data_IF_021058824392
#
_entry.id   IF_021058824392
#
_cell.length_a   1.000
_cell.length_b   1.000
_cell.length_c   1.000
_cell.angle_alpha   90.00
_cell.angle_beta   90.00
_cell.angle_gamma   90.00
#
_symmetry.space_group_name_H-M   'P 1'
#
loop_
_entity.id
_entity.type
_entity.pdbx_description
1 polymer ?
#
# COMPACT_ATOMS: atom_id res chain seq x y z
N UNK A 1 1.48 23.46 3.74
CA UNK A 1 2.08 22.63 3.05
C UNK A 1 2.24 21.29 3.62
N UNK A 2 1.46 19.94 3.65
CA UNK A 2 2.14 18.99 4.68
C UNK A 2 3.10 18.43 3.60
N UNK A 3 4.59 18.37 4.16
CA UNK A 3 5.40 17.84 3.80
C UNK A 3 5.74 16.50 4.06
N UNK A 4 5.36 15.81 2.61
CA UNK A 4 4.71 14.25 2.66
C UNK A 4 6.31 13.47 2.84
N UNK A 5 7.01 14.27 3.76
CA UNK A 5 8.86 13.48 3.80
C UNK A 5 8.64 12.20 4.46
N UNK A 6 8.65 11.28 3.68
CA UNK A 6 9.39 10.42 3.91
C UNK A 6 8.31 9.19 4.86
N UNK A 7 7.17 8.53 4.03
CA UNK A 7 6.64 7.17 4.41
C UNK A 7 7.96 6.45 5.01
N UNK A 8 8.38 5.91 6.16
CA UNK A 8 9.17 5.50 6.39
C UNK A 8 9.11 4.19 6.76
N UNK A 9 8.12 3.25 6.20
CA UNK A 9 7.91 1.90 6.95
C UNK A 9 8.52 1.00 6.90
N UNK A 10 9.28 0.56 8.49
CA UNK A 10 9.90 -0.77 8.08
C UNK A 10 8.87 -2.25 8.12
N UNK A 11 8.82 -2.08 7.02
CA UNK A 11 8.18 -3.50 6.48
C UNK A 11 8.52 -5.01 6.92
N UNK A 12 9.91 -4.53 6.97
CA UNK A 12 10.26 -6.10 7.69
C UNK A 12 10.04 -6.42 8.96
N UNK A 13 10.34 -5.11 10.10
CA UNK A 13 10.30 -5.21 11.54
C UNK A 13 8.90 -6.03 11.75
N UNK A 14 7.97 -5.15 11.04
CA UNK A 14 6.16 -5.03 11.31
C UNK A 14 5.92 -6.74 11.11
N UNK A 15 6.43 -7.32 9.75
CA UNK A 15 6.25 -8.63 9.33
C UNK A 15 6.43 -9.61 10.21
N UNK A 16 7.76 -9.47 10.62
CA UNK A 16 8.21 -10.03 12.01
C UNK A 16 7.87 -10.17 13.03
N UNK A 17 7.09 -9.24 13.43
CA UNK A 17 6.17 -8.76 14.39
C UNK A 17 4.27 -9.23 13.95
N UNK A 18 4.50 -9.85 12.98
CA UNK A 18 3.29 -10.52 12.44
C UNK A 18 2.03 -9.61 11.92
N UNK A 19 2.41 -8.22 11.28
CA UNK A 19 1.83 -7.32 11.11
C UNK A 19 2.18 -6.81 9.85
N UNK A 20 1.09 -5.94 8.90
CA UNK A 20 1.13 -5.60 7.70
C UNK A 20 0.25 -4.69 7.37
N UNK A 21 1.45 -3.27 7.03
CA UNK A 21 0.36 -2.21 5.86
C UNK A 21 -0.46 -2.32 5.36
N UNK A 22 -1.93 -2.25 5.48
CA UNK A 22 -2.66 -2.22 4.99
C UNK A 22 -3.69 -1.19 4.34
N UNK A 23 -4.67 -0.80 3.13
CA UNK A 23 -5.80 -0.08 3.06
C UNK A 23 -6.85 -0.38 3.85
N UNK A 24 -7.81 0.18 4.93
CA UNK A 24 -8.94 -0.10 4.93
C UNK A 24 -10.10 0.01 4.46
N UNK A 25 -10.48 -0.87 3.34
CA UNK A 25 -12.33 -0.95 3.42
C UNK A 25 -13.02 -1.90 3.58
N UNK A 26 -12.16 -2.94 4.59
CA UNK A 26 -12.93 -4.39 5.00
C UNK A 26 -12.78 -4.64 6.33
N UNK A 27 -12.22 -3.69 7.07
CA UNK A 27 -13.19 -4.25 9.07
C UNK A 27 -13.50 -3.07 9.65
N UNK A 28 -14.46 -2.65 10.27
CA UNK A 28 -14.23 -1.93 11.31
C UNK A 28 -13.37 -1.96 12.74
N UNK A 29 -13.09 -1.00 12.41
CA UNK A 29 -11.63 -0.57 12.98
C UNK A 29 -11.65 1.06 13.89
N UNK A 30 -11.10 1.13 14.68
CA UNK A 30 -11.36 2.41 15.35
C UNK A 30 -10.35 3.35 14.75
N UNK A 31 -11.20 4.13 13.65
CA UNK A 31 -10.08 4.80 12.54
C UNK A 31 -9.61 6.37 13.34
N UNK A 32 -8.37 6.84 13.22
CA UNK A 32 -7.69 8.34 13.25
C UNK A 32 -9.03 9.08 12.41
N UNK A 33 -8.67 10.47 12.58
CA UNK A 33 -9.89 11.38 11.69
C UNK A 33 -8.93 12.04 10.76
N UNK A 34 -7.87 10.72 10.01
CA UNK A 34 -6.84 11.00 8.94
C UNK A 34 -7.51 11.20 7.77
N UNK A 35 -7.54 11.88 7.03
CA UNK A 35 -8.28 11.72 5.47
C UNK A 35 -7.63 10.46 4.82
N UNK A 36 -6.42 9.87 5.03
CA UNK A 36 -5.78 8.22 4.42
C UNK A 36 -5.72 7.13 5.08
N UNK A 37 -6.48 6.40 5.09
CA UNK A 37 -7.12 5.15 5.68
C UNK A 37 -6.12 4.07 5.54
N UNK A 38 -4.57 4.47 6.60
CA UNK A 38 -4.04 3.48 6.55
C UNK A 38 -3.84 2.64 7.82
N UNK A 39 -3.71 1.42 7.90
CA UNK A 39 -3.35 0.38 8.98
C UNK A 39 -2.49 -0.54 9.35
N UNK A 40 -2.12 -0.90 10.61
CA UNK A 40 -1.25 -2.08 10.28
C UNK A 40 -2.48 -3.05 11.04
N UNK A 41 -2.30 -4.15 10.24
CA UNK A 41 -3.16 -4.77 10.34
C UNK A 41 -2.43 -6.40 11.03
N UNK A 42 -2.74 -7.57 11.89
CA UNK A 42 -2.46 -9.09 11.41
C UNK A 42 -2.56 -9.71 10.15
N UNK A 43 -1.38 -10.31 10.61
CA UNK A 43 -1.29 -11.29 9.51
C UNK A 43 -0.84 -13.08 10.08
N UNK A 44 -1.38 -13.90 9.69
CA UNK A 44 -1.38 -15.08 10.44
C UNK A 44 -0.45 -15.59 9.93
N UNK A 45 -0.06 -15.89 8.43
CA UNK A 45 0.44 -17.03 7.65
C UNK A 45 1.44 -15.88 6.61
N UNK A 46 2.36 -17.07 6.31
CA UNK A 46 3.17 -16.66 4.90
C UNK A 46 3.61 -14.56 4.69
N UNK A 47 4.36 -14.19 5.89
CA UNK A 47 5.06 -12.98 5.99
C UNK A 47 5.83 -12.49 4.99
N UNK A 48 6.64 -13.50 4.32
CA UNK A 48 7.92 -12.59 3.62
C UNK A 48 7.32 -12.51 2.17
N UNK A 49 6.57 -13.19 1.86
CA UNK A 49 5.45 -13.31 0.28
C UNK A 49 4.47 -12.28 0.45
N UNK A 50 3.49 -11.92 1.46
CA UNK A 50 2.56 -11.41 1.78
C UNK A 50 2.25 -9.98 0.88
N UNK A 51 2.90 -9.03 0.95
CA UNK A 51 3.11 -8.21 -0.45
C UNK A 51 3.23 -8.45 -1.83
N UNK A 52 4.25 -9.64 -1.90
CA UNK A 52 3.98 -9.71 -3.37
C UNK A 52 3.07 -10.43 -3.77
N UNK A 53 2.18 -11.34 -3.24
CA UNK A 53 1.38 -12.04 -3.39
C UNK A 53 0.26 -11.04 -3.56
N UNK A 54 -0.20 -10.01 -2.85
CA UNK A 54 -1.41 -8.87 -2.62
C UNK A 54 -0.98 -8.01 -4.06
N UNK A 55 0.28 -7.79 -4.45
CA UNK A 55 0.35 -6.88 -5.38
C UNK A 55 0.08 -7.75 -7.09
N UNK A 56 0.46 -8.96 -6.83
CA UNK A 56 0.29 -10.14 -7.90
C UNK A 56 -1.23 -10.33 -8.11
N UNK A 57 -2.03 -10.22 -6.96
CA UNK A 57 -2.88 -10.14 -7.04
C UNK A 57 -4.10 -8.92 -7.77
N UNK A 58 -3.34 -8.05 -7.60
CA UNK A 58 -4.57 -6.98 -7.70
C UNK A 58 -3.67 -6.15 -9.22
N UNK A 59 -3.02 -6.80 -9.69
CA UNK A 59 -1.99 -6.43 -10.89
C UNK A 59 -1.55 -7.39 -11.90
N UNK A 60 -1.79 -8.72 -11.57
CA UNK A 60 -1.01 -9.95 -12.55
C UNK A 60 -0.14 -9.55 -12.76
N UNK A 61 0.99 -8.62 -11.94
CA UNK A 61 2.30 -8.21 -12.50
C UNK A 61 3.32 -9.37 -11.52
N UNK A 62 4.29 -9.86 -11.71
CA UNK A 62 5.34 -10.34 -11.49
C UNK A 62 6.72 -9.40 -10.71
N UNK A 63 6.92 -8.92 -9.46
CA UNK A 63 7.61 -7.96 -8.92
C UNK A 63 9.36 -8.90 -8.12
N UNK A 64 10.02 -8.05 -8.34
CA UNK A 64 11.29 -8.67 -8.09
C UNK A 64 11.38 -8.40 -6.70
N UNK A 65 11.56 -9.62 -5.19
CA UNK A 65 11.40 -9.46 -4.14
C UNK A 65 12.44 -8.09 -3.68
N UNK A 66 13.34 -7.62 -4.05
CA UNK A 66 14.00 -6.49 -4.03
C UNK A 66 13.48 -4.93 -3.37
N UNK A 67 12.02 -5.39 -4.85
CA UNK A 67 11.68 -4.03 -5.00
C UNK A 67 10.17 -3.94 -4.35
N UNK A 68 9.78 -4.60 -3.63
CA UNK A 68 8.48 -5.00 -3.33
C UNK A 68 7.90 -3.79 -2.59
N UNK A 69 8.60 -3.43 -1.46
CA UNK A 69 8.81 -2.95 -0.06
C UNK A 69 8.41 -0.91 -0.77
N UNK A 70 9.56 -0.72 -2.06
CA UNK A 70 9.24 0.53 -2.60
C UNK A 70 7.98 0.75 -3.25
N UNK A 71 7.56 -0.32 -4.03
CA UNK A 71 6.84 -0.46 -5.07
C UNK A 71 5.40 0.02 -4.30
N UNK A 72 5.30 -0.67 -3.02
CA UNK A 72 4.27 -0.85 -2.31
C UNK A 72 4.11 0.58 -1.80
N UNK A 73 5.39 0.98 -0.99
CA UNK A 73 4.79 2.49 -0.62
C UNK A 73 4.92 3.78 -1.75
N UNK A 74 5.11 3.32 -2.94
CA UNK A 74 4.51 4.03 -4.34
C UNK A 74 3.80 4.14 -4.44
N UNK A 75 2.45 2.72 -4.33
CA UNK A 75 1.32 2.45 -4.84
C UNK A 75 0.95 3.58 -3.24
N UNK A 76 0.87 2.93 -2.34
CA UNK A 76 0.04 3.38 -0.72
C UNK A 76 0.40 5.47 -1.55
N UNK A 77 1.29 5.82 -1.86
CA UNK A 77 1.86 7.58 -1.76
C UNK A 77 0.81 7.72 -2.84
N UNK A 78 0.64 7.42 -3.90
CA UNK A 78 0.18 7.21 -5.03
C UNK A 78 -1.46 7.11 -5.44
N UNK A 79 -2.10 6.25 -3.87
CA UNK A 79 -3.15 6.32 -3.49
C UNK A 79 -3.60 7.36 -2.70
N UNK A 80 -3.14 7.98 -2.01
CA UNK A 80 -2.97 9.31 -1.35
C UNK A 80 -3.40 10.51 -2.28
N UNK A 81 -2.58 10.61 -3.32
CA UNK A 81 -2.73 11.79 -4.21
C UNK A 81 -3.92 11.60 -5.06
N UNK A 82 -4.03 10.08 -5.45
CA UNK A 82 -5.06 10.37 -6.18
C UNK A 82 -6.11 10.74 -5.30
N UNK A 83 -6.82 10.30 -4.62
CA UNK A 83 -7.53 10.67 -3.15
C UNK A 83 -7.75 12.32 -2.68
N UNK A 84 -6.72 12.52 -2.95
CA UNK A 84 -7.27 14.35 -3.00
C UNK A 84 -7.30 14.68 -4.01
N UNK A 85 -7.04 14.16 -5.21
CA UNK A 85 -7.02 15.03 -6.36
C UNK A 85 -8.70 14.49 -6.90
N UNK A 86 -9.23 13.71 -6.43
CA UNK A 86 -10.35 13.45 -6.83
C UNK A 86 -11.28 13.76 -6.08
N UNK A 87 -11.01 14.11 -4.73
CA UNK A 87 -11.66 14.55 -3.69
C UNK A 87 -12.52 13.45 -2.74
N UNK A 88 -11.93 12.45 -2.83
CA UNK A 88 -12.60 10.88 -2.84
C UNK A 88 -11.54 9.76 -2.54
N UNK A 89 -11.83 8.55 -1.29
CA UNK A 89 -11.24 7.56 -1.58
C UNK A 89 -11.07 6.87 -2.50
N UNK A 90 -10.37 6.41 -2.64
CA UNK A 90 -10.01 5.22 -3.86
C UNK A 90 -9.66 4.08 -3.20
N UNK A 91 -9.90 3.09 -3.68
CA UNK A 91 -8.98 1.51 -3.56
C UNK A 91 -7.81 1.23 -3.73
N UNK A 92 -7.22 0.40 -3.15
CA UNK A 92 -5.80 0.03 -2.96
C UNK A 92 -5.43 -0.39 -4.58
N UNK A 93 -6.60 -1.23 -4.74
CA UNK A 93 -6.52 -2.15 -6.16
C UNK A 93 -6.73 -1.28 -7.65
N UNK A 94 -7.33 0.15 -7.22
CA UNK A 94 -7.73 1.01 -8.37
C UNK A 94 -6.66 1.89 -7.97
N UNK A 95 -5.68 1.86 -7.15
CA UNK A 95 -4.33 2.44 -7.46
C UNK A 95 -3.38 2.17 -8.03
N UNK A 96 -3.00 0.65 -6.73
CA UNK A 96 -2.01 -0.60 -7.81
C UNK A 96 -1.91 -0.38 -9.30
N UNK A 97 -3.50 -0.59 -9.89
CA UNK A 97 -3.50 -0.83 -11.34
C UNK A 97 -3.17 0.59 -12.05
N UNK A 98 -3.19 2.02 -11.67
CA UNK A 98 -3.22 2.65 -12.09
C UNK A 98 -1.45 3.58 -11.58
N UNK A 99 -1.13 3.03 -10.67
CA UNK A 99 0.20 3.37 -11.05
C UNK A 99 1.29 2.55 -11.48
N UNK A 100 0.43 1.16 -11.75
CA UNK A 100 1.35 -0.13 -12.55
C UNK A 100 1.44 0.68 -14.16
N UNK A 101 0.32 1.42 -14.56
CA UNK A 101 -0.10 1.44 -15.86
C UNK A 101 0.77 2.90 -16.49
N UNK A 102 1.06 3.87 -15.39
CA UNK A 102 1.26 5.16 -15.82
C UNK A 102 2.27 5.62 -14.70
N UNK A 103 3.11 5.04 -13.86
CA UNK A 103 3.77 4.95 -13.17
C UNK A 103 5.05 4.10 -13.83
N UNK A 104 4.86 2.71 -13.21
CA UNK A 104 6.07 1.71 -12.89
C UNK A 104 6.25 1.31 -14.82
N UNK A 105 5.13 1.08 -15.80
CA UNK A 105 5.79 1.04 -17.32
C UNK A 105 6.22 2.06 -17.56
N UNK A 106 6.46 3.32 -16.87
CA UNK A 106 6.78 4.49 -18.07
C UNK A 106 8.13 4.40 -17.82
N UNK A 107 8.86 3.59 -16.76
CA UNK A 107 10.30 3.77 -15.59
C UNK A 107 10.88 2.47 -17.04
#
# INVERSE_FOLDING_TARGET
MTNYDDFQINYENLLKLGYAVMDIRYKEYDICNDSQKLVIARVDTDRDEFYQDMLKQYTSVEFKPGEIYEIWTEILMHKVKMSRVLNRDISIKVAALDYIETVYRAR
#
